data_IF_972887042660
#
_entry.id   IF_972887042660
#
_cell.length_a   1.000
_cell.length_b   1.000
_cell.length_c   1.000
_cell.angle_alpha   90.00
_cell.angle_beta   90.00
_cell.angle_gamma   90.00
#
_symmetry.space_group_name_H-M   'P 1'
#
loop_
_entity.id
_entity.type
_entity.pdbx_description
1 polymer ?
#
# COMPACT_ATOMS: atom_id res chain seq x y z
N UNK A 1 16.44 4.39 -9.25
CA UNK A 1 15.54 3.76 -7.94
C UNK A 1 14.32 4.28 -7.52
N UNK A 2 13.57 3.38 -8.45
CA UNK A 2 11.86 4.81 -8.51
C UNK A 2 11.28 3.64 -7.31
N UNK A 3 11.20 4.28 -6.11
CA UNK A 3 10.75 4.20 -4.52
C UNK A 3 9.70 4.84 -4.92
N UNK A 4 8.37 4.05 -5.38
CA UNK A 4 6.84 4.39 -5.29
C UNK A 4 6.29 4.87 -4.20
N UNK A 5 6.34 5.90 -3.52
CA UNK A 5 5.59 6.39 -2.50
C UNK A 5 4.21 6.49 -2.84
N UNK A 6 3.07 5.90 -2.02
CA UNK A 6 2.04 6.09 -2.14
C UNK A 6 1.42 7.11 -0.79
N UNK A 7 1.32 8.33 -1.03
CA UNK A 7 -0.01 8.84 0.17
C UNK A 7 -1.24 8.04 0.32
N UNK A 8 -1.90 7.64 1.25
CA UNK A 8 -3.11 7.19 1.84
C UNK A 8 -4.04 8.06 2.79
N UNK A 9 -5.25 7.82 2.64
CA UNK A 9 -5.73 8.97 3.51
C UNK A 9 -6.46 8.11 4.63
N UNK A 10 -6.82 8.14 5.81
CA UNK A 10 -7.61 7.27 6.88
C UNK A 10 -9.29 6.60 6.26
N UNK A 11 -9.24 7.06 5.09
CA UNK A 11 -10.45 6.65 4.51
C UNK A 11 -10.30 5.62 3.40
N UNK A 12 -9.15 5.33 3.09
CA UNK A 12 -8.73 4.10 2.50
C UNK A 12 -8.39 3.29 3.15
N UNK A 13 -8.66 3.05 4.30
CA UNK A 13 -8.33 1.66 5.52
C UNK A 13 -9.65 1.23 5.45
N UNK A 14 -9.40 -0.05 5.32
CA UNK A 14 -8.07 -0.96 5.79
C UNK A 14 -7.33 -1.02 4.66
N UNK A 15 -6.17 -0.49 4.42
CA UNK A 15 -4.91 -0.62 3.56
C UNK A 15 -4.66 -2.13 3.18
N UNK A 16 -5.12 -2.04 1.51
CA UNK A 16 -4.70 -3.45 0.97
C UNK A 16 -3.75 -2.89 -0.12
N UNK A 17 -2.65 -4.19 -0.70
CA UNK A 17 -2.07 -3.92 -1.79
C UNK A 17 -2.30 -5.41 -2.76
N UNK A 18 -2.61 -5.26 -4.00
CA UNK A 18 -2.90 -3.89 -4.60
C UNK A 18 -4.57 -2.76 -4.25
N UNK A 19 -4.01 -1.71 -4.51
CA UNK A 19 -4.85 -0.93 -3.86
C UNK A 19 -6.31 -0.65 -5.42
N UNK A 20 -7.59 -0.80 -4.82
CA UNK A 20 -8.57 -0.81 -5.52
C UNK A 20 -8.29 0.72 -7.14
N UNK A 21 -7.36 1.03 -7.33
CA UNK A 21 -6.89 2.03 -8.43
C UNK A 21 -5.69 1.25 -9.08
N UNK A 22 -5.32 0.54 -8.14
CA UNK A 22 -3.77 -0.06 -9.60
C UNK A 22 -4.35 -1.34 -10.02
N UNK A 23 -3.77 -1.65 -11.42
CA UNK A 23 -4.39 -2.87 -12.24
C UNK A 23 -4.24 -3.81 -11.10
N UNK A 24 -5.38 -4.79 -11.22
CA UNK A 24 -5.26 -6.25 -10.60
C UNK A 24 -3.84 -6.96 -10.98
N UNK A 25 -3.86 -6.73 -11.96
CA UNK A 25 -2.32 -7.47 -13.00
C UNK A 25 -0.93 -7.53 -12.16
N UNK A 26 -1.30 -7.07 -10.28
CA UNK A 26 -0.15 -7.13 -9.80
C UNK A 26 0.56 -8.40 -9.30
N UNK A 27 1.40 -8.83 -9.72
CA UNK A 27 2.32 -10.46 -9.88
C UNK A 27 2.17 -10.93 -8.15
N UNK A 28 1.34 -10.14 -7.59
CA UNK A 28 1.36 -10.97 -5.91
C UNK A 28 0.02 -10.72 -6.01
N UNK A 29 -0.86 -11.57 -4.30
CA UNK A 29 -2.07 -11.42 -3.57
C UNK A 29 -2.22 -10.32 -3.00
N UNK A 30 -3.30 -10.05 -3.00
CA UNK A 30 -3.76 -9.08 -1.79
C UNK A 30 -3.68 -9.28 -0.58
N UNK A 31 -3.02 -8.28 -0.18
CA UNK A 31 -2.79 -8.37 0.71
C UNK A 31 -3.12 -7.17 1.87
N UNK A 32 -3.39 -7.18 3.48
CA UNK A 32 -3.94 -6.05 4.13
C UNK A 32 -2.59 -5.82 4.44
N UNK A 33 -2.24 -3.99 4.68
CA UNK A 33 -0.71 -3.23 5.30
C UNK A 33 -1.62 -2.75 6.53
N UNK A 34 -0.99 -3.10 7.70
CA UNK A 34 -1.26 -2.71 8.85
C UNK A 34 -0.69 -1.05 9.33
N UNK A 35 -0.94 0.30 8.45
CA UNK A 35 -0.42 1.51 7.86
C UNK A 35 -1.00 2.31 9.81
N UNK A 36 -1.72 2.02 10.40
CA UNK A 36 -2.32 2.57 11.24
C UNK A 36 -1.70 2.82 12.82
N UNK A 37 -0.56 2.22 13.12
CA UNK A 37 0.53 2.08 13.76
C UNK A 37 1.58 2.90 13.74
N UNK A 38 2.44 2.77 12.71
CA UNK A 38 3.65 3.46 12.26
C UNK A 38 3.14 4.72 11.27
N UNK A 39 1.88 4.86 10.55
CA UNK A 39 1.66 5.90 9.81
C UNK A 39 2.40 5.65 8.60
N UNK A 40 3.56 4.80 7.98
CA UNK A 40 4.38 4.28 6.86
C UNK A 40 3.86 2.87 6.69
N UNK A 41 4.21 1.96 5.61
CA UNK A 41 4.29 0.36 5.45
C UNK A 41 4.60 0.39 4.28
N UNK A 42 5.55 -0.85 4.45
CA UNK A 42 5.84 -0.95 3.00
C UNK A 42 5.78 -2.10 2.70
N UNK A 43 5.02 -2.82 1.11
CA UNK A 43 4.50 -4.25 0.81
C UNK A 43 5.46 -4.33 0.69
N UNK A 44 5.72 -6.19 1.27
CA UNK A 44 6.68 -6.94 1.05
C UNK A 44 7.09 -7.55 -0.44
N UNK A 45 6.26 -7.55 -1.38
CA UNK A 45 5.62 -8.36 -2.61
C UNK A 45 6.05 -7.25 -3.22
N UNK A 46 5.45 -5.77 -3.71
CA UNK A 46 6.20 -4.94 -4.27
C UNK A 46 6.59 -4.35 -4.54
N UNK A 47 7.04 -4.15 -2.97
CA UNK A 47 8.25 -3.19 -2.65
C UNK A 47 7.86 -1.50 -2.13
N UNK A 48 6.27 -1.56 -2.53
CA UNK A 48 5.73 0.07 -1.99
C UNK A 48 5.33 0.64 -1.31
N UNK A 49 6.25 1.61 -0.70
CA UNK A 49 6.07 2.46 0.45
C UNK A 49 4.58 3.20 0.10
N UNK A 50 4.00 3.08 1.34
CA UNK A 50 2.49 3.55 1.95
C UNK A 50 2.26 4.60 3.38
N UNK A 51 1.66 5.56 2.83
CA UNK A 51 2.39 7.00 4.02
C UNK A 51 0.91 7.46 4.01
N UNK A 52 0.94 7.00 5.53
CA UNK A 52 -0.67 7.61 5.82
C UNK A 52 -0.49 9.29 6.19
N UNK A 53 -1.67 9.96 5.55
CA UNK A 53 -1.81 11.15 5.66
C UNK A 53 -2.98 11.82 6.45
#
# INVERSE_FOLDING_TARGET
MNNKIINVDQKDLPLFCPTKKENLFSSHPRVFLDITKTGVVSCPYCGATYKLK
#
